data_IF_879471611831
#
_entry.id   IF_879471611831
#
_cell.length_a   1.000
_cell.length_b   1.000
_cell.length_c   1.000
_cell.angle_alpha   90.00
_cell.angle_beta   90.00
_cell.angle_gamma   90.00
#
_symmetry.space_group_name_H-M   'P 1'
#
loop_
_entity.id
_entity.type
_entity.pdbx_description
1 polymer ?
#
# COMPACT_ATOMS: atom_id res chain seq x y z
N UNK A 1 12.77 -3.46 29.69
CA UNK A 1 13.06 -2.33 28.29
C UNK A 1 11.67 -2.38 27.98
N UNK A 2 10.46 -1.69 28.15
CA UNK A 2 9.41 -1.59 27.34
C UNK A 2 9.52 -1.15 26.01
N UNK A 3 8.73 -2.03 25.05
CA UNK A 3 8.48 -1.31 23.39
C UNK A 3 8.12 0.21 23.13
N UNK A 4 7.79 1.30 24.18
CA UNK A 4 7.76 2.41 24.07
C UNK A 4 8.93 3.42 23.34
N UNK A 5 9.95 3.29 23.84
CA UNK A 5 11.29 3.40 23.73
C UNK A 5 12.14 3.84 22.27
N UNK A 6 10.99 2.67 21.30
CA UNK A 6 11.44 2.38 20.03
C UNK A 6 10.84 2.97 18.87
N UNK A 7 9.45 3.90 18.94
CA UNK A 7 8.62 3.77 18.56
C UNK A 7 9.17 4.98 18.00
N UNK A 8 9.72 6.60 18.15
CA UNK A 8 10.44 7.86 18.43
C UNK A 8 10.82 7.76 16.59
N UNK A 9 10.44 8.54 16.34
CA UNK A 9 11.27 8.52 14.72
C UNK A 9 12.56 8.87 15.42
N UNK A 10 14.05 8.00 14.44
CA UNK A 10 15.06 8.12 15.45
C UNK A 10 15.04 9.92 14.27
N UNK A 11 16.29 10.89 15.65
CA UNK A 11 16.87 12.12 14.90
C UNK A 11 17.27 12.34 14.29
N UNK A 12 16.95 13.11 13.09
CA UNK A 12 17.52 13.52 12.24
C UNK A 12 19.16 12.84 11.68
N UNK A 13 19.53 12.08 11.03
CA UNK A 13 21.13 11.21 10.89
C UNK A 13 21.58 12.83 10.48
N UNK A 14 22.87 13.31 11.23
CA UNK A 14 23.66 13.87 11.14
C UNK A 14 25.09 14.06 9.99
N UNK A 15 24.65 12.58 9.51
CA UNK A 15 25.32 12.70 7.96
C UNK A 15 24.72 12.87 6.67
N UNK A 16 23.41 13.57 7.01
CA UNK A 16 22.50 14.12 6.09
C UNK A 16 22.82 15.55 5.92
N UNK A 17 23.08 16.31 6.57
CA UNK A 17 23.40 17.17 6.72
C UNK A 17 24.56 17.62 6.01
N UNK A 18 25.24 16.84 5.22
CA UNK A 18 26.25 16.91 3.78
C UNK A 18 25.86 17.27 2.46
N UNK A 19 24.64 16.78 2.12
CA UNK A 19 23.98 16.73 1.22
C UNK A 19 23.24 18.42 1.43
N UNK A 20 23.97 19.11 0.32
CA UNK A 20 23.61 20.68 0.31
C UNK A 20 22.12 20.87 0.70
N UNK A 21 21.56 22.09 0.81
CA UNK A 21 19.88 21.99 1.32
C UNK A 21 19.39 22.58 -0.66
N UNK A 22 19.27 21.53 -0.89
CA UNK A 22 18.62 21.98 -1.92
C UNK A 22 17.09 22.81 -1.74
N UNK A 23 16.70 23.87 -2.08
CA UNK A 23 15.51 25.00 -2.16
C UNK A 23 14.58 23.85 -1.87
N UNK A 24 13.17 24.47 -0.91
CA UNK A 24 12.29 23.58 -1.01
C UNK A 24 11.43 23.94 -1.90
N UNK A 25 11.93 24.18 -3.17
CA UNK A 25 11.16 24.35 -4.35
C UNK A 25 11.74 23.57 -5.06
N UNK A 26 12.44 22.46 -4.91
CA UNK A 26 12.78 21.33 -6.01
C UNK A 26 11.55 19.95 -4.84
N UNK A 27 10.55 20.05 -4.80
CA UNK A 27 9.76 18.95 -4.50
C UNK A 27 8.70 19.35 -4.94
N UNK A 28 8.33 18.54 -6.20
CA UNK A 28 6.93 18.72 -6.46
C UNK A 28 6.09 17.11 -6.14
N UNK A 29 5.44 17.55 -5.36
CA UNK A 29 4.49 16.32 -5.03
C UNK A 29 3.04 16.09 -5.98
N UNK A 30 2.69 15.41 -6.85
CA UNK A 30 1.56 14.93 -7.22
C UNK A 30 0.92 14.22 -6.66
N UNK A 31 -0.94 13.72 -6.58
CA UNK A 31 -1.92 12.74 -6.13
C UNK A 31 -2.47 12.60 -7.24
N UNK A 32 -2.64 11.02 -7.70
CA UNK A 32 -3.43 10.32 -8.40
C UNK A 32 -4.06 9.49 -7.65
N UNK A 33 -5.39 10.21 -8.12
CA UNK A 33 -6.69 9.02 -7.83
C UNK A 33 -7.30 8.74 -8.44
N UNK A 34 -7.38 8.73 -9.87
CA UNK A 34 -7.48 7.92 -11.19
C UNK A 34 -6.37 7.46 -11.97
N UNK A 35 -6.57 6.11 -12.41
CA UNK A 35 -5.73 5.26 -12.36
C UNK A 35 -5.39 5.57 -14.37
N UNK A 36 -6.02 6.18 -15.10
CA UNK A 36 -5.82 6.71 -16.17
C UNK A 36 -5.10 7.69 -16.59
N UNK A 37 -4.76 8.65 -15.43
CA UNK A 37 -4.28 9.68 -15.05
C UNK A 37 -3.13 9.20 -14.79
N UNK A 38 -2.87 8.23 -13.93
CA UNK A 38 -2.05 8.09 -13.51
C UNK A 38 -0.87 7.25 -13.89
N UNK A 39 -1.31 6.08 -15.01
CA UNK A 39 -0.56 5.33 -16.22
C UNK A 39 -0.13 6.27 -17.29
N UNK A 40 -0.56 7.19 -17.75
CA UNK A 40 -0.35 7.90 -18.94
C UNK A 40 0.75 9.39 -18.00
N UNK A 41 0.91 9.33 -16.78
CA UNK A 41 2.50 10.15 -16.43
C UNK A 41 2.88 9.29 -16.10
N UNK A 42 2.71 8.07 -15.69
CA UNK A 42 4.12 6.92 -15.54
C UNK A 42 4.55 6.74 -16.55
N UNK A 43 3.75 6.55 -17.43
CA UNK A 43 4.76 6.29 -18.88
C UNK A 43 5.46 7.33 -19.49
N UNK A 44 4.67 8.73 -19.74
CA UNK A 44 5.34 9.96 -19.76
C UNK A 44 6.35 10.23 -19.04
N UNK A 45 6.75 9.52 -17.95
CA UNK A 45 8.11 10.24 -17.20
C UNK A 45 8.80 8.75 -17.30
N UNK A 46 8.45 7.21 -17.79
CA UNK A 46 9.54 6.57 -18.31
C UNK A 46 9.82 7.04 -19.53
N UNK A 47 9.51 7.52 -20.70
CA UNK A 47 9.79 7.84 -22.12
C UNK A 47 10.69 8.86 -21.87
N UNK A 48 10.64 9.80 -20.84
CA UNK A 48 11.90 11.29 -19.93
C UNK A 48 13.15 10.29 -19.53
N UNK A 49 12.51 9.33 -18.87
CA UNK A 49 14.27 8.32 -18.39
C UNK A 49 15.46 9.04 -19.27
N UNK A 50 16.56 8.88 -18.04
CA UNK A 50 17.78 9.40 -18.91
C UNK A 50 18.59 7.96 -18.55
N UNK A 51 18.30 7.72 -17.05
CA UNK A 51 19.38 6.78 -16.67
C UNK A 51 18.97 5.07 -16.54
N UNK A 52 17.81 5.13 -15.45
CA UNK A 52 17.18 3.96 -15.06
C UNK A 52 15.84 3.92 -14.43
N UNK A 53 15.39 2.85 -15.07
CA UNK A 53 13.54 2.61 -14.22
C UNK A 53 13.92 1.19 -13.83
N UNK A 54 13.47 1.51 -12.43
CA UNK A 54 12.66 0.56 -11.25
C UNK A 54 11.88 0.10 -11.02
N UNK A 55 11.13 -1.10 -11.55
CA UNK A 55 9.16 -1.34 -11.85
C UNK A 55 9.44 -2.53 -10.45
N UNK A 56 8.72 -1.97 -9.24
CA UNK A 56 7.99 -3.22 -8.50
C UNK A 56 6.69 -3.06 -8.49
N UNK A 57 6.09 -4.18 -8.42
CA UNK A 57 4.90 -4.35 -8.60
C UNK A 57 3.92 -5.91 -8.45
N UNK A 58 3.00 -5.61 -7.96
CA UNK A 58 2.03 -6.86 -7.56
C UNK A 58 1.78 -7.63 -8.51
N UNK A 59 0.97 -7.16 -9.42
CA UNK A 59 -0.13 -7.03 -10.92
C UNK A 59 0.35 -6.49 -12.05
N UNK A 60 1.13 -7.50 -12.89
CA UNK A 60 1.43 -6.51 -14.25
C UNK A 60 0.56 -7.65 -14.86
N UNK A 61 -0.70 -6.84 -15.53
CA UNK A 61 -1.65 -7.53 -16.62
C UNK A 61 -0.96 -7.72 -17.92
N UNK A 62 -1.48 -8.97 -18.82
CA UNK A 62 -1.35 -8.83 -20.74
C UNK A 62 -2.49 -8.43 -20.90
N UNK A 63 -2.88 -7.13 -20.80
CA UNK A 63 -4.11 -6.04 -20.97
C UNK A 63 -3.35 -5.47 -22.04
N UNK A 64 -5.08 -4.39 -22.36
CA UNK A 64 -4.46 -2.86 -22.94
C UNK A 64 -3.09 -1.87 -21.98
N UNK A 65 -3.73 -1.88 -20.66
CA UNK A 65 -2.32 -1.25 -20.15
C UNK A 65 -0.93 -1.65 -20.07
N UNK A 66 -1.27 -2.90 -19.23
CA UNK A 66 0.33 -3.74 -19.32
C UNK A 66 0.94 -3.64 -20.80
N UNK A 67 0.38 -3.64 -22.31
CA UNK A 67 0.99 -3.57 -23.22
C UNK A 67 1.81 -1.90 -23.54
N UNK A 68 0.64 -0.77 -23.04
CA UNK A 68 1.22 0.42 -23.06
C UNK A 68 2.67 0.60 -22.33
N UNK A 69 3.13 0.39 -21.45
CA UNK A 69 4.00 -0.38 -20.25
C UNK A 69 5.12 -0.85 -20.48
N UNK A 70 4.84 -1.86 -21.61
CA UNK A 70 5.94 -2.84 -22.12
C UNK A 70 6.40 -2.50 -23.72
N UNK A 71 5.67 -1.38 -23.77
CA UNK A 71 6.22 -0.48 -25.17
C UNK A 71 7.47 0.50 -24.45
N UNK A 72 6.85 1.01 -23.87
CA UNK A 72 7.20 2.29 -23.22
C UNK A 72 8.78 1.57 -22.56
N UNK A 73 8.37 0.64 -22.15
CA UNK A 73 9.44 0.04 -20.97
C UNK A 73 11.03 -0.27 -22.20
N UNK A 74 10.06 -1.28 -23.84
CA UNK A 74 10.70 -1.62 -24.48
C UNK A 74 11.81 -0.74 -25.56
N UNK A 75 11.10 0.45 -25.12
CA UNK A 75 11.85 1.63 -26.20
C UNK A 75 13.12 2.17 -25.36
N UNK A 76 12.64 2.52 -24.03
CA UNK A 76 13.63 2.86 -23.07
C UNK A 76 14.97 1.64 -22.65
N UNK A 77 14.48 0.45 -23.16
CA UNK A 77 15.54 -0.68 -23.08
C UNK A 77 16.63 -0.82 -24.30
N UNK A 78 15.91 -0.25 -25.53
CA UNK A 78 16.93 0.02 -26.79
C UNK A 78 17.44 1.24 -27.03
N UNK A 79 17.22 2.21 -25.74
CA UNK A 79 18.39 3.24 -26.14
C UNK A 79 19.01 3.01 -24.79
N UNK A 80 19.20 1.73 -23.81
CA UNK A 80 19.95 1.38 -23.51
C UNK A 80 20.41 1.50 -21.92
N UNK A 81 18.86 2.04 -20.95
CA UNK A 81 19.20 2.39 -20.02
C UNK A 81 19.17 1.32 -19.03
N UNK A 82 19.07 1.20 -17.54
CA UNK A 82 19.03 0.37 -16.68
C UNK A 82 17.70 -0.27 -16.57
N UNK A 83 17.12 -1.13 -16.89
CA UNK A 83 15.50 -1.39 -16.64
C UNK A 83 15.69 -2.66 -15.79
N UNK A 84 15.02 -2.46 -14.50
CA UNK A 84 15.07 -3.49 -13.60
C UNK A 84 13.22 -3.63 -13.27
N UNK A 85 12.64 -5.53 -13.60
CA UNK A 85 11.03 -4.86 -13.10
C UNK A 85 11.55 -6.12 -12.05
N UNK A 86 10.59 -5.90 -10.26
CA UNK A 86 10.36 -7.00 -10.07
C UNK A 86 8.87 -7.14 -9.74
N UNK A 87 8.25 -8.21 -10.49
CA UNK A 87 6.99 -8.76 -10.05
C UNK A 87 6.17 -9.61 -9.47
N UNK A 88 5.54 -9.79 -8.27
CA UNK A 88 5.31 -10.96 -7.80
C UNK A 88 4.65 -12.06 -8.83
N UNK A 89 5.11 -13.45 -8.52
CA UNK A 89 5.25 -14.63 -9.43
C UNK A 89 3.29 -15.26 -9.14
N UNK A 90 2.85 -14.76 -8.26
CA UNK A 90 1.29 -15.02 -7.68
C UNK A 90 0.27 -13.99 -8.16
N UNK A 91 0.71 -12.90 -8.35
CA UNK A 91 -0.14 -11.77 -8.49
C UNK A 91 -0.20 -11.08 -10.33
N UNK A 92 0.83 -11.34 -11.16
CA UNK A 92 1.19 -11.30 -12.16
C UNK A 92 0.72 -11.91 -13.11
N UNK A 93 -0.38 -11.42 -14.21
CA UNK A 93 -0.56 -11.93 -15.09
C UNK A 93 -0.28 -12.38 -15.95
N UNK A 94 1.06 -11.58 -16.48
CA UNK A 94 1.43 -11.29 -17.74
C UNK A 94 2.70 -12.85 -17.59
N UNK A 95 2.77 -13.27 -18.79
CA UNK A 95 3.77 -15.25 -18.54
C UNK A 95 5.04 -14.10 -19.28
N UNK A 96 5.48 -15.01 -19.24
CA UNK A 96 6.91 -15.14 -19.98
C UNK A 96 7.26 -14.84 -21.50
N UNK A 97 5.97 -15.12 -22.32
CA UNK A 97 6.15 -14.90 -23.64
C UNK A 97 6.17 -13.21 -23.71
N UNK A 98 4.95 -12.91 -22.68
CA UNK A 98 4.68 -10.82 -22.61
C UNK A 98 5.85 -10.67 -22.44
N UNK A 99 7.11 -11.45 -21.86
CA UNK A 99 7.86 -10.39 -21.55
C UNK A 99 9.47 -10.49 -22.15
N UNK A 100 9.02 -11.27 -23.44
CA UNK A 100 10.33 -12.12 -23.78
C UNK A 100 11.21 -10.57 -24.72
N UNK A 101 10.21 -9.64 -25.39
CA UNK A 101 11.22 -9.09 -26.03
C UNK A 101 11.75 -7.76 -25.13
N UNK A 102 10.97 -7.57 -23.68
CA UNK A 102 11.90 -7.20 -22.87
C UNK A 102 13.12 -7.77 -22.37
N UNK A 103 13.33 -8.90 -22.10
CA UNK A 103 13.96 -9.61 -21.52
C UNK A 103 15.26 -9.59 -23.15
N UNK A 104 15.20 -9.89 -24.36
CA UNK A 104 15.85 -9.68 -25.31
C UNK A 104 16.48 -8.52 -25.65
N UNK A 105 16.02 -7.15 -25.33
CA UNK A 105 16.25 -5.49 -25.22
C UNK A 105 17.27 -5.32 -23.87
N UNK A 106 17.40 -6.47 -22.97
CA UNK A 106 18.65 -6.40 -21.84
C UNK A 106 17.54 -5.98 -20.82
N UNK A 107 16.22 -5.59 -20.58
CA UNK A 107 15.84 -6.00 -19.66
C UNK A 107 15.48 -7.02 -18.45
N UNK A 108 16.13 -6.77 -16.79
CA UNK A 108 16.00 -7.21 -15.71
C UNK A 108 15.04 -7.53 -14.86
N UNK A 109 14.32 -9.04 -15.62
CA UNK A 109 13.01 -9.48 -14.85
C UNK A 109 13.58 -10.40 -13.91
N UNK A 110 13.00 -10.07 -12.50
CA UNK A 110 12.78 -11.40 -11.44
C UNK A 110 11.27 -11.10 -11.01
N UNK A 111 10.75 -12.67 -10.71
CA UNK A 111 9.93 -13.07 -10.45
C UNK A 111 9.59 -12.94 -8.78
N UNK A 112 9.13 -12.22 -8.00
CA UNK A 112 9.18 -12.40 -6.41
C UNK A 112 8.42 -13.78 -6.04
N UNK A 113 9.03 -14.75 -5.86
CA UNK A 113 8.79 -16.02 -5.09
C UNK A 113 8.22 -16.67 -5.76
N UNK A 114 8.58 -17.22 -6.75
CA UNK A 114 8.07 -18.41 -7.76
C UNK A 114 7.56 -19.33 -7.00
N UNK A 115 6.11 -19.80 -7.31
CA UNK A 115 5.30 -20.74 -6.34
C UNK A 115 5.90 -22.57 -7.11
N UNK A 116 6.43 -22.80 -5.46
CA UNK A 116 6.55 -24.06 -5.40
C UNK A 116 5.78 -25.32 -5.01
N UNK A 117 5.36 -26.04 -5.74
CA UNK A 117 4.62 -27.32 -4.81
C UNK A 117 5.54 -28.39 -4.68
N UNK A 118 5.51 -28.05 -3.01
CA UNK A 118 6.20 -29.18 -2.50
C UNK A 118 5.50 -29.64 -1.16
N UNK A 119 5.28 -30.74 -0.60
CA UNK A 119 4.19 -31.40 0.47
C UNK A 119 4.40 -31.18 1.61
N UNK A 120 5.49 -30.44 2.16
CA UNK A 120 4.97 -29.59 3.52
C UNK A 120 5.62 -28.00 3.62
N UNK A 121 5.04 -27.28 4.43
CA UNK A 121 5.27 -25.77 4.71
C UNK A 121 4.87 -25.21 3.31
N UNK A 122 3.75 -24.87 2.35
CA UNK A 122 3.88 -25.13 0.87
C UNK A 122 3.27 -23.96 1.27
N UNK A 123 1.84 -24.32 2.38
CA UNK A 123 0.39 -22.87 2.29
C UNK A 123 1.12 -21.59 3.22
N UNK A 124 1.87 -22.06 3.43
CA UNK A 124 2.47 -20.40 4.22
C UNK A 124 4.10 -19.61 3.30
N UNK A 125 4.38 -20.77 2.76
CA UNK A 125 5.64 -20.02 1.92
C UNK A 125 4.53 -19.48 0.50
N UNK A 126 3.52 -19.73 0.35
CA UNK A 126 3.13 -19.61 -0.87
C UNK A 126 1.87 -18.17 -0.70
N UNK A 127 1.87 -18.27 0.77
CA UNK A 127 1.06 -16.81 1.11
C UNK A 127 1.47 -15.50 1.33
N UNK A 128 2.85 -15.74 1.78
CA UNK A 128 3.84 -14.77 1.40
C UNK A 128 4.25 -13.65 -0.11
N UNK A 129 3.62 -13.03 0.06
CA UNK A 129 3.52 -11.73 -1.64
C UNK A 129 4.18 -10.52 -1.65
N UNK A 130 4.82 -10.14 -2.38
CA UNK A 130 5.66 -8.99 -2.38
C UNK A 130 4.03 -7.97 -3.08
N UNK A 131 3.29 -7.46 -1.89
CA UNK A 131 2.24 -6.20 -2.61
C UNK A 131 2.98 -4.57 -2.98
N UNK A 132 4.15 -4.46 -2.44
CA UNK A 132 4.37 -3.18 -2.72
C UNK A 132 4.39 -2.59 -4.19
N UNK A 133 4.30 -1.54 -4.11
CA UNK A 133 4.17 -1.17 -5.85
C UNK A 133 4.93 0.41 -5.59
N UNK A 134 6.31 0.01 -6.42
CA UNK A 134 6.79 1.57 -6.67
C UNK A 134 7.66 1.61 -8.11
N UNK A 135 7.36 2.88 -8.51
CA UNK A 135 8.27 3.22 -9.92
C UNK A 135 9.57 4.31 -9.63
N UNK A 136 10.20 4.22 -9.62
CA UNK A 136 11.58 4.85 -9.39
C UNK A 136 12.60 4.80 -11.24
N UNK A 137 12.68 6.40 -11.19
CA UNK A 137 13.36 6.80 -12.14
C UNK A 137 14.35 7.65 -12.00
N UNK A 138 15.99 7.60 -12.18
CA UNK A 138 16.79 9.21 -12.32
C UNK A 138 17.30 9.39 -11.22
N UNK A 139 16.97 8.66 -9.90
CA UNK A 139 17.18 9.29 -8.66
C UNK A 139 16.34 10.73 -8.18
N UNK A 140 15.15 10.80 -9.67
CA UNK A 140 14.36 12.46 -9.52
C UNK A 140 13.14 11.85 -8.84
N UNK A 141 12.37 10.69 -9.50
CA UNK A 141 11.00 10.70 -9.88
C UNK A 141 10.74 9.12 -9.09
N UNK A 142 9.71 9.59 -8.12
CA UNK A 142 9.02 8.16 -6.94
C UNK A 142 7.36 8.13 -7.27
N UNK A 143 7.05 6.81 -7.44
CA UNK A 143 5.60 7.22 -7.62
C UNK A 143 5.46 5.54 -6.62
N UNK A 144 4.61 6.10 -5.71
CA UNK A 144 4.13 4.60 -4.56
C UNK A 144 2.80 4.90 -4.11
N UNK A 145 2.39 4.05 -4.01
CA UNK A 145 0.84 4.17 -3.87
C UNK A 145 0.45 2.52 -3.77
N UNK A 146 -1.11 2.71 -4.24
CA UNK A 146 -2.17 1.18 -4.07
C UNK A 146 -2.04 0.91 -5.89
N UNK A 147 -1.93 1.25 -6.91
CA UNK A 147 -2.40 1.29 -8.24
C UNK A 147 -2.00 -0.22 -8.27
N UNK A 148 -2.07 -1.42 -9.42
CA UNK A 148 -1.54 -2.60 -9.72
C UNK A 148 -1.63 -2.13 -11.19
N UNK A 149 -0.84 -2.58 -12.37
CA UNK A 149 -0.50 -2.40 -13.59
C UNK A 149 -1.55 -3.42 -14.33
N UNK A 150 -3.05 -2.93 -14.42
CA UNK A 150 -4.14 -3.99 -15.30
C UNK A 150 -4.85 -2.56 -16.05
N UNK A 151 -5.58 -3.14 -16.83
CA UNK A 151 -7.10 -2.51 -17.24
C UNK A 151 -8.20 -2.24 -16.14
N UNK A 152 -8.50 -3.73 -15.63
CA UNK A 152 -9.59 -3.47 -15.12
C UNK A 152 -9.98 -3.17 -13.72
N UNK A 153 -8.88 -2.24 -13.38
CA UNK A 153 -8.67 -1.22 -12.29
C UNK A 153 -8.85 0.12 -12.69
N UNK A 154 -9.22 0.36 -13.99
CA UNK A 154 -8.92 1.55 -14.53
C UNK A 154 -10.18 2.64 -13.76
N UNK A 155 -11.08 2.06 -13.38
CA UNK A 155 -12.38 2.52 -13.02
C UNK A 155 -12.16 2.99 -11.48
N UNK A 156 -11.48 1.71 -10.56
CA UNK A 156 -11.37 2.22 -9.53
C UNK A 156 -10.40 3.34 -8.57
N UNK A 157 -10.76 4.05 -7.81
CA UNK A 157 -10.62 5.02 -6.99
C UNK A 157 -9.16 4.56 -6.13
N UNK A 158 -8.23 4.72 -6.79
CA UNK A 158 -7.12 4.14 -6.08
C UNK A 158 -6.27 5.69 -5.22
N UNK A 159 -4.79 5.37 -4.81
CA UNK A 159 -4.14 6.44 -4.29
C UNK A 159 -2.89 6.31 -4.47
N UNK A 160 -2.22 7.14 -5.27
CA UNK A 160 -0.67 7.23 -5.34
C UNK A 160 -0.29 8.21 -5.72
N UNK A 161 1.04 8.51 -4.97
CA UNK A 161 1.90 10.41 -4.89
C UNK A 161 2.76 9.63 -5.55
N UNK A 162 3.13 10.67 -7.10
CA UNK A 162 4.37 11.06 -7.60
C UNK A 162 4.83 12.09 -6.82
N UNK A 163 6.45 11.42 -6.67
CA UNK A 163 7.49 12.80 -5.87
C UNK A 163 8.42 12.87 -6.79
N UNK A 164 9.00 14.16 -6.78
CA UNK A 164 9.89 14.44 -7.45
C UNK A 164 10.50 15.01 -6.60
N UNK A 165 11.87 14.47 -6.15
CA UNK A 165 12.76 14.44 -4.77
C UNK A 165 13.90 13.98 -4.99
N UNK A 166 15.32 14.12 -4.61
CA UNK A 166 15.87 13.38 -4.36
C UNK A 166 15.76 12.17 -2.93
N UNK A 167 14.42 12.10 -2.50
CA UNK A 167 14.35 10.91 -1.86
C UNK A 167 14.31 9.65 -2.71
N UNK A 168 14.07 9.75 -3.52
CA UNK A 168 14.29 8.57 -4.50
C UNK A 168 15.36 7.52 -4.55
N UNK A 169 16.38 8.20 -3.86
CA UNK A 169 17.33 7.48 -3.99
C UNK A 169 17.58 6.74 -2.62
N UNK A 170 16.79 7.31 -1.41
CA UNK A 170 16.59 6.18 -0.02
C UNK A 170 15.43 4.82 -0.78
N UNK A 171 14.44 5.53 -1.98
CA UNK A 171 13.34 4.79 -2.31
C UNK A 171 14.37 2.82 -3.16
N UNK A 172 15.60 3.99 -3.68
CA UNK A 172 16.13 3.10 -4.73
C UNK A 172 17.03 1.42 -3.46
N UNK A 173 17.79 2.54 -2.83
CA UNK A 173 18.06 0.75 -1.48
C UNK A 173 16.88 -0.11 -1.06
N UNK A 174 15.25 0.61 -0.60
CA UNK A 174 14.33 0.12 -0.25
C UNK A 174 14.18 -1.06 -1.65
N UNK A 175 14.03 -1.04 -2.93
CA UNK A 175 13.96 -1.07 -4.11
C UNK A 175 14.91 -2.53 -4.07
N UNK A 176 16.60 -2.21 -4.19
CA UNK A 176 17.34 -3.02 -4.07
C UNK A 176 17.08 -4.11 -3.20
N UNK A 177 17.08 -3.98 -1.57
CA UNK A 177 16.80 -4.77 -0.27
C UNK A 177 15.67 -6.19 -1.32
N UNK A 178 14.74 -5.88 -1.65
CA UNK A 178 13.55 -7.00 -2.08
C UNK A 178 14.30 -7.20 -3.44
N UNK A 179 14.32 -6.65 -4.22
CA UNK A 179 15.10 -7.51 -5.55
C UNK A 179 16.31 -7.91 -5.24
N UNK A 180 16.78 -8.09 -4.76
CA UNK A 180 17.97 -9.14 -4.55
C UNK A 180 17.28 -10.14 -3.34
N UNK A 181 16.83 -9.92 -2.67
CA UNK A 181 16.34 -11.36 -2.10
C UNK A 181 14.79 -12.16 -2.78
N UNK A 182 14.63 -11.94 -3.97
CA UNK A 182 13.24 -12.22 -4.82
C UNK A 182 13.04 -13.94 -4.40
N UNK A 183 13.84 -14.55 -4.31
CA UNK A 183 14.38 -16.02 -4.08
C UNK A 183 14.20 -16.42 -2.85
N UNK A 184 14.48 -15.76 -1.86
CA UNK A 184 14.86 -16.16 -0.34
C UNK A 184 13.65 -16.38 0.12
N UNK A 185 13.18 -18.13 0.53
CA UNK A 185 11.58 -18.15 1.14
C UNK A 185 12.52 -17.93 2.90
N UNK A 186 13.54 -17.88 3.18
CA UNK A 186 13.77 -17.80 4.85
C UNK A 186 13.40 -16.57 5.43
N UNK A 187 13.29 -16.89 6.61
CA UNK A 187 12.78 -15.26 7.78
C UNK A 187 14.64 -14.70 7.65
N UNK A 188 14.36 -13.74 6.99
CA UNK A 188 15.78 -12.88 7.11
C UNK A 188 16.16 -12.91 8.97
N UNK A 189 17.32 -13.11 8.70
CA UNK A 189 17.65 -12.70 9.84
C UNK A 189 17.53 -11.74 10.52
N UNK A 190 17.33 -11.00 11.80
CA UNK A 190 16.79 -10.10 12.58
C UNK A 190 17.51 -8.95 12.62
N UNK A 191 17.56 -8.16 10.81
CA UNK A 191 17.96 -6.99 11.24
C UNK A 191 16.76 -5.98 11.69
N UNK A 192 17.50 -5.28 12.98
CA UNK A 192 16.55 -3.86 12.90
C UNK A 192 16.00 -3.48 11.59
N UNK A 193 14.45 -3.70 11.48
CA UNK A 193 13.99 -3.02 10.53
C UNK A 193 14.27 -1.56 10.65
N UNK A 194 14.67 -0.66 9.62
CA UNK A 194 14.76 0.74 10.05
C UNK A 194 14.07 1.67 9.49
N UNK A 195 13.38 2.45 10.14
CA UNK A 195 12.63 3.27 9.35
C UNK A 195 13.47 4.28 8.68
N UNK A 196 12.98 4.57 7.47
CA UNK A 196 14.26 5.08 6.82
C UNK A 196 13.55 6.80 6.93
N UNK A 197 14.21 7.86 7.61
CA UNK A 197 13.74 9.32 7.14
C UNK A 197 14.02 10.20 6.06
N UNK A 198 13.09 10.76 5.84
CA UNK A 198 14.10 12.02 4.84
C UNK A 198 13.17 13.31 4.61
N UNK A 199 13.86 14.30 4.74
CA UNK A 199 12.95 15.54 5.15
C UNK A 199 11.40 15.84 5.24
N UNK A 200 10.98 14.81 6.34
CA UNK A 200 9.81 14.94 6.82
C UNK A 200 9.27 13.79 6.62
N UNK A 201 9.64 13.25 5.90
CA UNK A 201 9.27 12.28 4.84
C UNK A 201 9.98 10.40 5.59
N UNK A 202 8.78 9.72 6.12
CA UNK A 202 9.87 7.96 6.72
C UNK A 202 9.24 6.76 5.99
N UNK A 203 9.97 6.06 5.23
CA UNK A 203 9.45 4.91 4.72
C UNK A 203 9.51 3.89 5.73
N UNK A 204 8.59 3.48 5.66
CA UNK A 204 8.05 2.22 6.51
C UNK A 204 7.81 0.97 5.63
N UNK A 205 8.66 -0.49 5.84
CA UNK A 205 9.16 -1.62 5.71
C UNK A 205 8.29 -2.41 6.22
N UNK A 206 7.32 -3.64 5.57
CA UNK A 206 7.14 -5.05 6.11
C UNK A 206 7.82 -5.91 5.73
N UNK A 207 8.19 -6.88 5.93
CA UNK A 207 8.40 -8.23 5.74
C UNK A 207 7.62 -9.05 6.67
N UNK A 208 6.72 -10.34 5.85
CA UNK A 208 6.11 -11.40 6.61
C UNK A 208 7.05 -12.10 7.47
N UNK A 209 6.12 -11.35 8.88
CA UNK A 209 6.50 -11.56 10.37
C UNK A 209 5.72 -11.63 11.38
N UNK A 210 5.44 -12.67 12.16
CA UNK A 210 4.33 -13.16 13.12
C UNK A 210 4.60 -12.06 14.54
N UNK A 211 6.18 -11.53 14.56
CA UNK A 211 6.78 -11.01 15.51
C UNK A 211 6.72 -9.57 15.47
N UNK A 212 7.49 -9.20 14.43
CA UNK A 212 7.86 -7.67 13.78
C UNK A 212 6.91 -7.23 12.40
N UNK A 213 5.68 -6.20 13.20
CA UNK A 213 4.99 -5.89 12.18
C UNK A 213 5.11 -4.40 12.40
N UNK A 214 6.15 -3.66 11.86
CA UNK A 214 6.38 -2.12 12.03
C UNK A 214 5.32 -1.62 11.32
N UNK A 215 4.79 -2.07 10.19
CA UNK A 215 3.01 -0.82 9.94
C UNK A 215 2.11 -1.25 10.65
N UNK A 216 1.80 -2.69 11.62
CA UNK A 216 0.78 -2.37 12.37
C UNK A 216 1.41 -1.40 13.83
N UNK A 217 2.76 -2.01 14.16
CA UNK A 217 2.87 -1.18 15.26
C UNK A 217 2.83 0.17 15.20
N UNK A 218 3.39 0.77 14.19
CA UNK A 218 3.20 2.40 13.78
C UNK A 218 1.56 2.55 13.38
N UNK A 219 0.74 2.27 12.68
CA UNK A 219 -0.56 2.47 12.74
C UNK A 219 -0.96 2.16 13.84
N UNK A 220 -0.80 1.19 14.78
CA UNK A 220 -1.61 1.79 16.58
C UNK A 220 -1.06 2.57 17.19
N UNK A 221 0.38 2.86 16.98
CA UNK A 221 0.88 4.36 17.58
C UNK A 221 -0.30 5.50 17.28
N UNK A 222 0.02 5.46 16.18
CA UNK A 222 -0.91 6.91 15.71
C UNK A 222 -2.59 6.92 16.07
N UNK A 223 -2.97 5.24 15.75
CA UNK A 223 -4.63 5.70 16.07
C UNK A 223 -4.22 6.07 17.90
N UNK A 224 -3.69 5.28 18.81
CA UNK A 224 -3.77 5.46 19.96
C UNK A 224 -3.26 7.09 20.51
N UNK A 225 -2.63 8.04 19.88
CA UNK A 225 -2.00 8.88 20.25
C UNK A 225 -2.99 9.94 19.57
N UNK A 226 -3.63 9.83 18.77
CA UNK A 226 -4.79 10.93 18.05
C UNK A 226 -5.66 11.74 19.18
N UNK A 227 -6.12 13.54 18.56
CA UNK A 227 -6.94 13.53 19.58
C UNK A 227 -7.88 14.53 19.03
N UNK A 228 -7.87 14.46 17.66
CA UNK A 228 -9.30 15.23 16.88
C UNK A 228 -9.84 14.12 16.33
N UNK A 229 -9.56 13.62 15.06
CA UNK A 229 -9.34 12.74 13.82
C UNK A 229 -8.64 11.57 13.46
N UNK A 230 -9.65 10.63 12.89
CA UNK A 230 -8.91 9.67 12.54
C UNK A 230 -9.81 9.47 11.06
N UNK A 231 -9.27 9.27 9.49
CA UNK A 231 -9.27 9.07 8.76
C UNK A 231 -9.13 7.86 7.68
N UNK A 232 -9.51 6.70 7.59
CA UNK A 232 -8.82 5.38 7.31
C UNK A 232 -9.53 5.26 5.91
N UNK A 233 -8.95 5.17 4.83
CA UNK A 233 -9.57 4.71 3.47
C UNK A 233 -8.39 3.31 3.20
N UNK A 234 -9.28 2.50 3.03
CA UNK A 234 -8.52 0.99 2.50
C UNK A 234 -10.08 -0.14 1.63
N UNK A 235 -9.52 -0.77 0.87
CA UNK A 235 -10.43 -1.79 0.45
C UNK A 235 -11.30 -2.70 1.61
N UNK A 236 -9.65 -3.32 2.19
CA UNK A 236 -10.24 -4.54 2.93
C UNK A 236 -10.01 -3.88 4.69
N UNK A 237 -11.19 -4.31 5.26
CA UNK A 237 -11.05 -4.17 6.96
C UNK A 237 -10.97 -5.09 7.56
N UNK A 238 -10.17 -5.74 7.70
CA UNK A 238 -9.91 -7.25 8.48
C UNK A 238 -9.04 -7.21 9.54
N UNK A 239 -8.70 -6.03 10.32
CA UNK A 239 -8.04 -5.79 11.70
C UNK A 239 -7.99 -6.85 12.57
N UNK A 240 -6.75 -6.99 13.09
CA UNK A 240 -6.72 -7.65 14.54
C UNK A 240 -7.10 -7.14 15.70
N UNK A 241 -7.22 -8.01 16.68
CA UNK A 241 -7.65 -7.51 17.81
C UNK A 241 -7.43 -6.16 18.25
N UNK A 242 -6.30 -6.13 18.39
CA UNK A 242 -5.86 -4.97 19.17
C UNK A 242 -5.86 -3.58 18.29
N UNK A 243 -5.85 -3.57 17.15
CA UNK A 243 -6.56 -2.25 16.10
C UNK A 243 -7.91 -2.28 16.39
N UNK A 244 -9.10 -3.22 16.44
CA UNK A 244 -9.90 -2.79 16.25
C UNK A 244 -10.37 -1.90 18.19
N UNK A 245 -9.67 -2.53 19.36
CA UNK A 245 -9.61 -1.70 20.75
C UNK A 245 -9.46 -0.98 20.51
N UNK A 246 -7.76 -0.23 19.60
CA UNK A 246 -7.33 1.05 19.40
C UNK A 246 -8.66 1.75 18.67
N UNK A 247 -9.06 1.55 17.51
CA UNK A 247 -9.93 2.56 17.42
C UNK A 247 -11.25 2.88 18.43
N UNK A 248 -12.21 1.51 18.63
CA UNK A 248 -13.16 1.62 19.60
C UNK A 248 -12.61 2.78 20.95
N UNK A 249 -11.27 2.78 21.57
CA UNK A 249 -10.59 3.35 22.84
C UNK A 249 -10.76 5.03 21.71
N UNK A 250 -10.17 5.00 20.82
CA UNK A 250 -10.02 6.41 20.62
C UNK A 250 -11.35 7.02 20.44
N UNK A 251 -12.53 6.43 19.66
CA UNK A 251 -13.72 6.94 19.78
C UNK A 251 -14.25 7.17 21.17
N UNK A 252 -13.95 6.26 21.83
CA UNK A 252 -14.68 6.99 23.72
C UNK A 252 -13.89 7.75 24.24
N UNK A 253 -12.63 8.48 23.73
CA UNK A 253 -11.93 9.50 24.09
C UNK A 253 -12.52 10.93 23.65
N UNK A 254 -12.91 10.50 22.74
CA UNK A 254 -14.28 11.69 21.90
C UNK A 254 -12.80 12.03 20.29
N UNK A 255 -12.11 11.24 20.02
CA UNK A 255 -11.66 11.43 18.86
C UNK A 255 -12.81 11.10 17.61
N UNK A 256 -12.92 11.70 16.57
CA UNK A 256 -13.47 11.20 15.23
C UNK A 256 -12.62 10.35 14.42
N UNK A 257 -13.81 9.37 14.35
CA UNK A 257 -12.88 7.67 13.89
C UNK A 257 -14.27 7.30 12.65
N UNK A 258 -13.67 7.93 11.24
CA UNK A 258 -14.30 7.63 10.11
C UNK A 258 -13.32 6.97 8.94
N UNK A 259 -13.87 5.69 8.89
CA UNK A 259 -14.22 4.71 7.94
C UNK A 259 -14.21 4.17 6.61
N UNK A 260 -13.45 4.35 5.61
CA UNK A 260 -14.08 5.09 4.03
C UNK A 260 -13.77 3.62 3.55
N UNK A 261 -14.74 2.71 3.03
CA UNK A 261 -14.84 1.37 2.19
C UNK A 261 -15.93 1.12 1.26
N UNK A 262 -15.08 0.46 0.13
CA UNK A 262 -16.21 0.47 -1.19
C UNK A 262 -17.52 -0.42 -0.45
N UNK A 263 -18.57 -0.23 -0.99
CA UNK A 263 -19.97 -0.44 -0.92
C UNK A 263 -20.06 -1.81 -0.89
N UNK A 264 -19.10 -2.41 -2.32
CA UNK A 264 -19.06 -3.47 -2.70
C UNK A 264 -17.48 -3.50 -3.16
N UNK A 265 -16.41 -4.65 -2.42
CA UNK A 265 -15.03 -4.97 -3.01
C UNK A 265 -14.91 -5.75 -4.24
N UNK A 266 -13.76 -5.80 -4.73
CA UNK A 266 -13.07 -6.66 -5.95
C UNK A 266 -13.30 -8.18 -4.96
N UNK A 267 -13.14 -8.23 -3.71
CA UNK A 267 -13.36 -9.95 -3.57
C UNK A 267 -14.58 -9.80 -2.12
N UNK A 268 -15.64 -10.64 -3.02
CA UNK A 268 -17.13 -10.29 -2.17
C UNK A 268 -16.71 -11.40 -0.81
N UNK A 269 -16.12 -12.10 -0.33
CA UNK A 269 -15.79 -12.70 1.01
C UNK A 269 -15.23 -12.17 1.87
N UNK A 270 -14.21 -11.29 1.80
CA UNK A 270 -13.70 -10.20 2.41
C UNK A 270 -14.89 -8.92 3.04
N UNK A 271 -15.90 -8.78 1.81
CA UNK A 271 -16.79 -8.08 2.51
C UNK A 271 -17.90 -8.88 3.32
N UNK A 272 -18.22 -9.99 3.39
CA UNK A 272 -18.85 -11.26 4.15
C UNK A 272 -17.95 -11.37 5.49
N UNK A 273 -16.70 -11.23 5.46
CA UNK A 273 -15.87 -10.84 6.59
C UNK A 273 -15.89 -9.72 7.21
N UNK A 274 -15.81 -8.76 6.75
CA UNK A 274 -15.74 -7.08 7.44
C UNK A 274 -16.91 -7.19 8.22
N UNK A 275 -18.00 -7.82 7.34
CA UNK A 275 -19.20 -7.58 8.36
C UNK A 275 -19.61 -7.50 9.60
N UNK A 276 -18.65 -8.31 9.97
CA UNK A 276 -18.72 -8.90 11.36
C UNK A 276 -18.44 -7.65 12.18
N UNK A 277 -17.39 -6.85 11.66
CA UNK A 277 -17.08 -5.88 12.84
C UNK A 277 -18.10 -4.63 12.48
N UNK A 278 -18.42 -4.33 11.67
CA UNK A 278 -19.29 -3.01 11.42
C UNK A 278 -20.18 -2.45 12.79
N UNK A 279 -21.05 -3.23 12.77
CA UNK A 279 -21.96 -3.17 13.92
C UNK A 279 -21.21 -2.93 15.35
N UNK A 280 -20.68 -3.58 15.69
CA UNK A 280 -20.24 -3.82 16.96
C UNK A 280 -19.22 -2.56 16.81
N UNK A 281 -18.32 -2.16 16.15
CA UNK A 281 -17.62 -0.65 16.17
C UNK A 281 -18.53 0.50 16.26
N UNK A 282 -19.51 0.43 15.19
CA UNK A 282 -20.53 1.04 14.88
C UNK A 282 -20.73 1.68 16.32
N UNK A 283 -21.52 0.55 17.68
CA UNK A 283 -21.77 0.94 18.43
C UNK A 283 -20.92 1.86 19.43
N UNK A 284 -19.62 1.58 19.11
CA UNK A 284 -18.30 2.09 19.84
C UNK A 284 -17.94 3.82 19.60
N UNK A 285 -18.53 4.14 18.25
CA UNK A 285 -18.26 5.23 17.70
C UNK A 285 -17.35 5.86 16.54
N UNK A 286 -17.45 4.10 15.96
CA UNK A 286 -16.45 4.49 14.65
C UNK A 286 -17.75 4.63 13.41
N UNK A 287 -17.30 5.39 12.63
CA UNK A 287 -18.65 6.10 11.60
C UNK A 287 -18.00 5.34 10.28
N UNK A 288 -18.54 4.34 9.52
CA UNK A 288 -18.93 3.69 8.28
C UNK A 288 -19.16 4.78 6.99
N UNK A 289 -18.44 4.80 6.00
CA UNK A 289 -18.16 5.63 4.94
C UNK A 289 -18.35 4.56 3.63
N UNK A 290 -19.23 4.30 3.40
CA UNK A 290 -19.28 3.25 1.91
C UNK A 290 -19.84 3.83 0.57
N UNK A 291 -18.28 4.32 0.29
CA UNK A 291 -17.91 4.58 -1.34
C UNK A 291 -18.93 3.36 -2.36
N UNK A 292 -19.75 4.55 -3.12
CA UNK A 292 -20.76 3.46 -4.07
C UNK A 292 -20.40 3.35 -5.37
N UNK A 293 -19.79 4.28 -6.58
CA UNK A 293 -19.14 4.47 -7.46
C UNK A 293 -18.98 2.86 -7.95
N UNK A 294 -17.45 2.65 -7.43
CA UNK A 294 -16.87 1.39 -7.38
C UNK A 294 -16.21 1.41 -6.48
N UNK A 295 -14.81 0.05 -6.80
CA UNK A 295 -14.13 0.07 -5.72
C UNK A 295 -13.23 1.27 -5.50
N UNK A 296 -13.28 1.32 -4.12
CA UNK A 296 -12.19 2.19 -3.22
C UNK A 296 -11.13 1.17 -2.81
N UNK A 297 -10.13 1.56 -3.64
CA UNK A 297 -9.04 0.69 -3.90
C UNK A 297 -7.77 1.54 -3.04
N UNK A 298 -7.68 2.87 -2.39
CA UNK A 298 -6.84 3.65 -1.72
C UNK A 298 -6.62 2.91 -0.01
N UNK A 299 -5.41 3.12 0.20
CA UNK A 299 -5.09 2.78 1.56
C UNK A 299 -4.07 3.97 1.97
N UNK A 300 -4.94 5.26 2.92
CA UNK A 300 -4.48 5.70 3.44
C UNK A 300 -5.05 6.02 4.97
N UNK A 301 -4.51 6.48 6.29
CA UNK A 301 -4.41 7.26 7.30
C UNK A 301 -4.38 8.58 7.42
N UNK A 302 -5.19 9.14 8.04
CA UNK A 302 -5.04 10.83 8.30
C UNK A 302 -5.03 10.95 9.38
N UNK A 303 -4.48 11.53 10.32
CA UNK A 303 -4.76 11.60 11.80
C UNK A 303 -4.32 13.04 11.93
N UNK A 304 -5.15 13.93 12.84
CA UNK A 304 -6.03 15.05 13.69
C UNK A 304 -5.27 15.95 12.22
N UNK A 305 -5.60 16.37 11.05
CA UNK A 305 -5.25 17.07 10.11
C UNK A 305 -3.87 17.16 9.99
N UNK A 306 -2.84 16.60 10.16
CA UNK A 306 -1.43 16.82 10.13
C UNK A 306 -0.41 16.02 10.07
N UNK A 307 -0.94 14.57 10.50
CA UNK A 307 -0.07 13.11 9.46
C UNK A 307 -0.28 12.58 8.91
N UNK A 308 -0.17 12.02 7.84
CA UNK A 308 -0.34 10.87 6.91
C UNK A 308 -0.13 9.58 7.10
N UNK A 309 -0.43 8.42 6.44
CA UNK A 309 0.35 7.08 6.24
C UNK A 309 -0.46 6.80 5.17
N UNK A 310 0.26 6.36 3.97
CA UNK A 310 -0.42 6.00 2.64
C UNK A 310 0.89 5.07 2.13
N UNK A 311 0.18 3.93 1.39
CA UNK A 311 1.07 3.32 0.69
C UNK A 311 0.35 2.15 0.21
N UNK A 312 0.77 0.42 0.53
CA UNK A 312 0.52 -0.45 -0.40
C UNK A 312 0.21 -1.61 0.49
N UNK A 313 -0.06 -1.15 1.90
CA UNK A 313 -1.33 -2.09 3.27
C UNK A 313 -2.27 -1.75 3.36
N UNK A 314 -3.28 -2.63 2.80
CA UNK A 314 -4.99 -2.69 3.12
C UNK A 314 -4.72 -3.44 5.21
N UNK A 315 -5.61 -2.65 5.78
CA UNK A 315 -6.25 -2.82 7.14
C UNK A 315 -6.56 -4.19 7.36
N UNK A 316 -6.01 -4.83 6.82
CA UNK A 316 -6.55 -6.43 7.40
C UNK A 316 -5.16 -7.34 7.99
N UNK A 317 -5.45 -8.10 8.23
CA UNK A 317 -4.70 -10.17 8.81
C UNK A 317 -3.21 -9.89 7.45
N UNK A 318 -3.56 -10.13 6.41
CA UNK A 318 -2.69 -10.37 5.46
C UNK A 318 -1.65 -9.33 5.16
N UNK A 319 -1.90 -7.55 5.18
CA UNK A 319 -1.29 -7.03 4.72
C UNK A 319 0.31 -6.86 6.41
N UNK A 320 -0.14 -6.81 7.16
CA UNK A 320 0.55 -6.91 8.31
C UNK A 320 1.23 -8.07 8.98
N UNK A 321 0.86 -9.43 7.81
CA UNK A 321 1.63 -10.50 8.44
C UNK A 321 2.49 -11.43 7.74
N UNK A 322 1.77 -11.41 6.40
CA UNK A 322 1.97 -12.15 5.30
C UNK A 322 2.83 -11.56 4.00
N UNK A 323 2.36 -10.57 3.99
CA UNK A 323 2.91 -9.65 2.61
C UNK A 323 4.36 -8.42 2.82
N UNK A 324 4.90 -8.26 1.86
CA UNK A 324 5.87 -7.65 2.02
C UNK A 324 5.38 -5.87 1.42
N UNK A 325 5.33 -4.88 2.58
CA UNK A 325 4.56 -3.88 1.84
C UNK A 325 5.68 -2.53 2.25
N UNK A 326 4.89 -1.81 1.83
CA UNK A 326 5.73 -0.39 1.82
C UNK A 326 4.53 0.80 1.97
N UNK A 327 4.80 1.39 3.43
CA UNK A 327 4.08 2.97 3.47
C UNK A 327 4.97 4.11 3.48
N UNK A 328 4.58 4.97 3.52
CA UNK A 328 5.37 6.82 3.61
C UNK A 328 4.11 7.32 4.33
N UNK A 329 4.76 7.57 5.20
CA UNK A 329 4.33 8.38 6.59
C UNK A 329 5.22 9.30 6.40
N UNK A 330 4.27 11.26 6.87
CA UNK A 330 4.59 12.04 7.01
C UNK A 330 3.80 13.59 7.80
N UNK A 331 4.59 14.64 7.50
CA UNK A 331 3.69 15.57 8.57
C UNK A 331 4.04 16.86 7.28
N UNK A 332 4.46 16.27 6.11
CA UNK A 332 4.50 17.64 4.89
C UNK A 332 3.14 18.04 4.37
N UNK A 333 2.97 19.12 4.91
CA UNK A 333 1.76 20.29 4.21
C UNK A 333 0.97 19.92 3.00
N UNK A 334 1.81 19.59 2.32
CA UNK A 334 1.37 19.99 0.66
C UNK A 334 0.85 18.66 0.44
N UNK A 335 1.74 17.23 0.81
CA UNK A 335 1.25 15.91 0.87
C UNK A 335 0.03 16.05 1.62
N UNK A 336 -0.40 16.53 2.83
CA UNK A 336 -1.39 16.47 4.18
C UNK A 336 -2.22 17.02 3.17
N UNK A 337 -2.66 18.33 2.58
CA UNK A 337 -3.78 19.34 1.83
C UNK A 337 -4.02 18.47 0.66
N UNK A 338 -3.16 17.69 -0.15
CA UNK A 338 -3.49 17.04 -1.28
C UNK A 338 -4.06 15.54 -1.01
N UNK A 339 -4.28 14.98 0.35
CA UNK A 339 -4.44 13.84 0.90
C UNK A 339 -6.30 14.04 1.54
N UNK A 340 -6.62 15.55 2.52
CA UNK A 340 -7.36 15.87 2.61
C UNK A 340 -8.73 16.11 1.51
N UNK A 341 -7.90 16.61 0.62
CA UNK A 341 -8.96 16.94 -0.62
C UNK A 341 -9.61 15.74 -1.43
N UNK A 342 -8.21 14.67 -1.46
CA UNK A 342 -8.56 12.93 -1.77
C UNK A 342 -9.58 12.77 -1.26
N UNK A 343 -9.62 12.27 0.39
CA UNK A 343 -10.47 12.21 1.59
C UNK A 343 -11.82 12.83 0.93
N UNK A 344 -12.09 14.21 1.12
CA UNK A 344 -13.25 15.28 0.93
C UNK A 344 -13.76 14.87 -0.13
N UNK A 345 -13.27 14.46 -1.19
CA UNK A 345 -14.14 14.07 -2.53
C UNK A 345 -14.69 12.83 -2.47
N UNK A 346 -13.72 11.45 -1.99
CA UNK A 346 -14.05 10.09 -1.54
C UNK A 346 -15.70 10.74 -0.67
N UNK A 347 -15.80 11.54 0.18
CA UNK A 347 -17.03 11.27 1.12
C UNK A 347 -18.24 11.92 0.51
N UNK A 348 -18.28 12.97 -0.48
CA UNK A 348 -19.19 13.00 -1.12
C UNK A 348 -19.77 11.75 -2.20
N UNK A 349 -18.63 10.61 -2.31
CA UNK A 349 -19.36 9.66 -3.39
C UNK A 349 -19.71 8.84 -2.10
N UNK A 350 -19.82 8.83 -0.88
CA UNK A 350 -20.00 7.81 0.51
C UNK A 350 -21.45 7.88 0.76
N UNK A 351 -21.99 6.60 1.50
CA UNK A 351 -23.21 6.72 2.31
C UNK A 351 -22.95 6.47 3.36
N UNK A 352 -23.39 6.53 4.88
CA UNK A 352 -23.38 6.13 6.02
C UNK A 352 -23.49 4.90 5.92
N UNK A 353 -23.63 3.86 6.85
CA UNK A 353 -23.77 2.47 7.11
C UNK A 353 -25.19 2.17 7.47
N UNK A 354 -26.09 2.21 7.16
CA UNK A 354 -27.15 2.08 7.55
C UNK A 354 -27.40 0.89 8.42
N UNK A 355 -27.35 0.93 10.02
CA UNK A 355 -27.11 0.45 10.79
C UNK A 355 -28.44 -0.66 11.06
N UNK A 356 -29.61 -0.08 10.87
CA UNK A 356 -30.92 -0.80 11.22
C UNK A 356 -31.01 -2.18 10.26
N UNK A 357 -30.68 -2.28 8.81
CA UNK A 357 -30.26 -2.83 7.63
C UNK A 357 -29.44 -3.84 8.10
N UNK A 358 -28.28 -3.34 8.39
CA UNK A 358 -27.34 -4.13 8.73
C UNK A 358 -27.19 -5.06 9.70
N UNK A 359 -27.85 -4.68 10.86
CA UNK A 359 -29.00 -5.69 12.32
C UNK A 359 -29.54 -6.83 11.66
N UNK A 360 -30.55 -6.23 10.64
CA UNK A 360 -31.77 -6.87 10.21
C UNK A 360 -31.00 -7.82 9.20
N UNK A 361 -30.11 -8.30 8.92
CA UNK A 361 -29.19 -9.07 7.74
C UNK A 361 -29.83 -10.74 8.06
N UNK A 362 -30.15 -11.39 6.72
CA UNK A 362 -30.84 -13.11 6.47
C UNK A 362 -30.03 -13.21 7.52
N UNK A 363 -30.50 -14.49 8.45
CA UNK A 363 -29.84 -15.49 9.27
C UNK A 363 -28.87 -16.49 7.90
N UNK A 364 -29.42 -16.72 7.19
CA UNK A 364 -28.50 -17.44 6.34
C UNK A 364 -26.86 -16.69 5.77
N UNK A 365 -27.14 -15.47 5.98
CA UNK A 365 -26.24 -14.51 5.90
C UNK A 365 -25.20 -14.56 7.00
N UNK A 366 -25.64 -14.63 8.23
CA UNK A 366 -24.85 -14.66 9.67
C UNK A 366 -24.38 -16.12 9.83
N UNK A 367 -25.22 -17.17 9.17
CA UNK A 367 -24.58 -17.99 9.14
C UNK A 367 -23.15 -18.51 8.45
N UNK A 368 -23.24 -17.80 7.06
CA UNK A 368 -22.06 -18.02 5.90
C UNK A 368 -20.69 -17.01 6.74
N UNK A 369 -21.00 -16.17 7.31
CA UNK A 369 -20.36 -15.32 8.10
C UNK A 369 -19.35 -16.40 9.31
N UNK A 370 -20.35 -16.67 9.52
CA UNK A 370 -19.98 -17.52 11.14
C UNK A 370 -18.93 -18.76 10.71
N UNK A 371 -19.50 -19.49 9.42
CA UNK A 371 -18.60 -20.21 8.73
C UNK A 371 -17.25 -20.22 7.89
N UNK A 372 -17.43 -19.32 7.83
CA UNK A 372 -16.11 -18.34 7.03
C UNK A 372 -15.35 -17.61 7.78
N UNK A 373 -15.62 -17.43 9.23
CA UNK A 373 -14.64 -16.25 10.04
C UNK A 373 -13.69 -17.33 10.86
N UNK A 374 -13.33 -18.79 10.94
CA UNK A 374 -12.87 -19.10 11.20
C UNK A 374 -11.13 -19.16 10.28
N UNK A 375 -11.18 -18.89 9.12
CA UNK A 375 -10.51 -18.40 7.69
C UNK A 375 -9.76 -17.12 7.62
N UNK A 376 -10.60 -16.58 8.52
CA UNK A 376 -10.37 -14.98 8.53
C UNK A 376 -8.53 -14.09 8.16
N UNK A 377 -8.11 -15.36 8.77
CA UNK A 377 -6.25 -15.39 9.19
C UNK A 377 -6.02 -15.77 7.45
N UNK A 378 -6.38 -16.21 6.25
CA UNK A 378 -6.05 -15.96 5.28
C UNK A 378 -6.05 -15.13 4.40
N UNK A 379 -7.19 -13.61 4.99
CA UNK A 379 -7.28 -12.52 3.83
C UNK A 379 -7.20 -11.72 4.48
#
# INVERSE_FOLDING_TARGET
MTLSDTLTPPAPDTADNAVAAMPQEAYNTQLFDDNLRLFSAMIDDILAAKKYIYLETYRFSDDAIGKRFREALLRKAREGLDIRLLVDAYGTQANELFFAELLAAGVKLRYFKKIKFFFSNTFARNHTRSHRKLLLIDDRITYIGSSNLTSYALSWRDLNLRIQSPITHKFRGVFFQNYEQYKFYELVPFEKKKIISYHGYNILQDTPSTYYQIIRDYTLNLIRNAKQEILIETPYFLPGHKLRKALAEAAARGVSVKVYLPLHSDVPVIDLLRNKYLGPLYKQGVRWRLFRPDNLHAKCMLIDGKRFFMGSANFDYRSFRYQYEIMLYGENTETMRLLQAHIAETDRHCSDLDYEKWKNVPWLYRFAEWLITPFRRLF
#
